data_IF_255230978545
#
_entry.id   IF_255230978545
#
_cell.length_a   1.000
_cell.length_b   1.000
_cell.length_c   1.000
_cell.angle_alpha   90.00
_cell.angle_beta   90.00
_cell.angle_gamma   90.00
#
_symmetry.space_group_name_H-M   'P 1'
#
loop_
_entity.id
_entity.type
_entity.pdbx_description
1 polymer ?
#
# COMPACT_ATOMS: atom_id res chain seq x y z
N UNK A 1 -5.98 54.84 31.80
CA UNK A 1 -6.18 56.25 31.32
C UNK A 1 -7.79 56.11 31.37
N UNK A 2 -8.77 57.74 32.21
CA UNK A 2 -9.86 57.58 32.70
C UNK A 2 -10.91 57.81 31.52
N UNK A 3 -11.55 57.05 30.55
CA UNK A 3 -12.32 57.29 28.96
C UNK A 3 -13.10 57.93 29.22
N UNK A 4 -13.93 58.40 30.39
CA UNK A 4 -14.83 59.03 30.88
C UNK A 4 -14.25 60.41 31.68
N UNK A 5 -14.70 61.19 31.16
CA UNK A 5 -14.30 62.83 31.63
C UNK A 5 -15.81 63.12 32.36
N UNK A 6 -17.06 63.28 31.51
CA UNK A 6 -18.09 63.74 32.36
C UNK A 6 -19.01 62.82 32.79
N UNK A 7 -19.10 62.79 34.20
CA UNK A 7 -20.70 61.62 34.78
C UNK A 7 -21.47 62.78 35.10
N UNK A 8 -22.56 62.76 34.34
CA UNK A 8 -23.76 63.68 35.53
C UNK A 8 -25.20 62.88 35.36
N UNK A 9 -25.64 62.94 36.56
CA UNK A 9 -27.04 62.80 37.18
C UNK A 9 -27.78 63.52 36.53
N UNK A 10 -28.66 62.75 35.65
CA UNK A 10 -29.84 63.74 34.75
C UNK A 10 -30.58 63.98 35.74
N UNK A 11 -31.85 65.72 35.38
CA UNK A 11 -32.56 65.97 36.01
C UNK A 11 -33.85 65.04 36.63
N UNK A 12 -33.90 64.25 35.12
CA UNK A 12 -35.06 62.85 36.11
C UNK A 12 -34.57 61.89 36.89
N UNK A 13 -33.05 61.66 36.63
CA UNK A 13 -32.49 60.84 37.86
C UNK A 13 -32.51 61.70 39.13
N UNK A 14 -31.73 62.68 39.12
CA UNK A 14 -32.06 63.85 40.25
C UNK A 14 -33.43 63.68 40.91
N UNK A 15 -34.15 63.89 40.46
CA UNK A 15 -36.27 63.64 40.82
C UNK A 15 -36.20 61.94 40.99
N UNK A 16 -35.86 61.08 40.42
CA UNK A 16 -35.93 59.66 41.09
C UNK A 16 -34.95 59.76 42.46
N UNK A 17 -33.61 60.19 42.38
CA UNK A 17 -33.16 59.89 43.66
C UNK A 17 -33.50 60.18 44.63
N UNK A 18 -34.28 61.45 44.48
CA UNK A 18 -35.15 62.16 45.34
C UNK A 18 -36.32 61.61 46.64
N UNK A 19 -36.83 60.26 45.75
CA UNK A 19 -37.60 59.49 45.51
C UNK A 19 -37.54 58.70 46.55
N UNK A 20 -35.95 57.66 45.64
CA UNK A 20 -35.41 56.84 46.63
C UNK A 20 -34.97 56.93 47.75
N UNK A 21 -34.58 58.50 48.54
CA UNK A 21 -34.41 58.70 49.63
C UNK A 21 -35.48 58.26 50.65
N UNK A 22 -36.66 57.90 50.07
CA UNK A 22 -37.85 58.11 50.73
C UNK A 22 -38.30 56.46 51.07
N UNK A 23 -36.82 55.53 51.03
CA UNK A 23 -37.08 54.26 51.57
C UNK A 23 -37.67 53.23 50.22
N UNK A 24 -36.90 53.60 48.96
CA UNK A 24 -37.48 52.73 48.18
C UNK A 24 -36.10 52.29 47.22
N UNK A 25 -36.54 51.02 46.42
CA UNK A 25 -34.91 50.62 46.32
C UNK A 25 -35.06 50.62 44.58
N UNK A 26 -33.34 51.79 44.28
CA UNK A 26 -32.77 52.10 42.83
C UNK A 26 -33.03 50.54 41.74
N UNK A 27 -33.85 50.73 40.87
CA UNK A 27 -33.66 49.46 40.27
C UNK A 27 -33.51 49.88 38.46
N UNK A 28 -32.42 49.46 38.39
CA UNK A 28 -31.63 49.89 37.00
C UNK A 28 -32.63 48.38 35.82
N UNK A 29 -32.76 48.74 34.85
CA UNK A 29 -33.22 48.31 33.90
C UNK A 29 -32.52 48.08 32.97
N UNK A 30 -31.80 48.53 32.16
CA UNK A 30 -30.77 48.51 31.38
C UNK A 30 -29.56 49.02 31.13
N UNK A 31 -28.81 49.58 30.39
CA UNK A 31 -27.37 50.24 30.36
C UNK A 31 -27.39 50.04 28.89
N UNK A 32 -27.27 51.59 28.46
CA UNK A 32 -26.79 51.80 26.71
C UNK A 32 -25.65 52.60 26.47
N UNK A 33 -25.30 52.64 25.56
CA UNK A 33 -24.30 53.44 24.82
C UNK A 33 -24.58 54.43 23.55
N UNK A 34 -24.40 55.32 23.28
CA UNK A 34 -24.51 56.71 22.83
C UNK A 34 -22.94 56.87 21.72
N UNK A 35 -24.14 57.38 20.51
CA UNK A 35 -23.06 57.46 19.35
C UNK A 35 -22.46 58.92 19.08
N UNK A 36 -23.15 59.79 20.29
CA UNK A 36 -22.91 61.44 19.70
C UNK A 36 -22.46 61.89 20.72
N UNK A 37 -21.46 62.93 20.75
CA UNK A 37 -21.02 63.87 21.95
C UNK A 37 -22.07 64.92 22.16
N UNK A 38 -22.60 65.21 23.15
CA UNK A 38 -23.53 66.28 23.69
C UNK A 38 -22.87 67.38 24.01
N UNK A 39 -23.39 68.29 24.11
CA UNK A 39 -22.40 69.85 25.10
C UNK A 39 -22.85 69.45 26.64
N UNK A 40 -21.48 70.01 27.05
CA UNK A 40 -21.93 69.43 28.72
C UNK A 40 -22.97 69.91 29.57
N UNK A 41 -23.12 71.15 29.05
CA UNK A 41 -24.60 71.99 29.58
C UNK A 41 -25.65 71.42 29.59
N UNK A 42 -25.86 70.52 28.59
CA UNK A 42 -27.27 69.93 28.09
C UNK A 42 -27.67 68.53 28.16
N UNK A 43 -26.19 67.94 29.25
CA UNK A 43 -26.25 66.60 29.47
C UNK A 43 -27.18 66.03 30.76
N UNK A 44 -27.44 66.88 31.46
CA UNK A 44 -28.04 66.91 32.63
C UNK A 44 -29.98 66.91 32.22
N UNK A 45 -30.33 67.38 31.22
CA UNK A 45 -30.84 67.26 30.22
C UNK A 45 -31.60 66.20 29.56
N UNK A 46 -30.81 65.05 29.36
CA UNK A 46 -30.95 64.06 28.14
C UNK A 46 -31.92 63.53 28.75
N UNK A 47 -32.98 62.70 28.22
CA UNK A 47 -33.96 61.59 28.40
C UNK A 47 -33.58 60.39 27.54
N UNK A 48 -32.84 60.16 26.52
CA UNK A 48 -32.33 59.10 25.90
C UNK A 48 -30.66 59.72 25.40
N UNK A 49 -30.39 59.08 24.99
CA UNK A 49 -28.62 58.98 24.47
C UNK A 49 -28.77 59.30 23.19
N UNK A 50 -28.02 59.82 22.92
CA UNK A 50 -27.72 60.61 21.79
C UNK A 50 -26.97 60.12 20.63
N UNK A 51 -27.16 59.70 19.36
CA UNK A 51 -26.52 59.02 17.87
C UNK A 51 -27.12 57.43 18.26
N UNK A 52 -26.80 56.33 17.98
CA UNK A 52 -27.23 54.93 17.74
C UNK A 52 -27.01 54.61 19.32
N UNK A 53 -27.94 54.63 19.95
CA UNK A 53 -27.93 53.82 21.46
C UNK A 53 -28.04 52.39 20.88
N UNK A 54 -27.16 51.40 21.66
CA UNK A 54 -26.87 50.00 21.63
C UNK A 54 -26.69 49.64 22.88
N UNK A 55 -27.73 48.93 23.10
CA UNK A 55 -28.33 48.01 24.69
C UNK A 55 -26.60 47.25 24.98
N UNK A 56 -26.12 47.62 26.14
CA UNK A 56 -25.18 46.84 26.55
C UNK A 56 -25.28 45.71 27.73
N UNK A 57 -24.66 44.79 27.84
CA UNK A 57 -24.71 44.29 29.06
C UNK A 57 -24.88 44.50 30.10
N UNK A 58 -25.16 44.55 31.29
CA UNK A 58 -25.15 44.38 32.94
C UNK A 58 -24.83 42.76 33.52
N UNK A 59 -23.90 43.03 34.03
CA UNK A 59 -23.38 42.24 34.96
C UNK A 59 -23.98 41.91 36.06
N UNK A 60 -23.79 40.83 36.98
CA UNK A 60 -24.21 41.25 38.34
C UNK A 60 -23.11 42.30 39.04
N UNK A 61 -23.84 42.83 40.24
CA UNK A 61 -23.53 44.15 40.56
C UNK A 61 -23.00 43.54 42.21
N UNK A 62 -22.00 43.84 42.67
CA UNK A 62 -21.11 44.04 43.62
C UNK A 62 -20.62 44.57 44.42
N UNK A 63 -21.06 44.86 45.68
CA UNK A 63 -20.56 46.13 46.51
C UNK A 63 -19.21 45.65 47.25
N UNK A 64 -18.70 46.35 47.34
CA UNK A 64 -17.08 46.61 48.53
C UNK A 64 -17.62 48.11 49.00
N UNK A 65 -17.25 48.04 50.37
CA UNK A 65 -17.60 48.72 51.54
C UNK A 65 -19.00 49.07 51.27
N UNK A 66 -18.94 50.57 50.95
CA UNK A 66 -19.58 51.57 50.93
C UNK A 66 -20.34 51.62 49.11
N UNK A 67 -19.76 50.94 48.47
CA UNK A 67 -19.76 51.55 47.24
C UNK A 67 -20.11 49.95 45.96
N UNK A 68 -21.58 51.02 45.29
CA UNK A 68 -21.96 49.54 44.33
C UNK A 68 -21.09 49.82 43.66
N UNK A 69 -20.46 48.26 42.77
CA UNK A 69 -20.21 48.52 41.50
C UNK A 69 -20.72 47.39 40.47
N UNK A 70 -21.12 47.84 39.08
CA UNK A 70 -22.04 47.44 38.08
C UNK A 70 -20.72 47.27 36.89
N UNK A 71 -20.11 45.96 36.83
CA UNK A 71 -19.74 45.42 35.48
C UNK A 71 -20.49 45.67 34.23
N UNK A 72 -19.95 46.48 33.23
CA UNK A 72 -20.93 46.28 31.97
C UNK A 72 -20.11 45.78 30.85
N UNK A 73 -20.56 45.10 30.15
CA UNK A 73 -19.78 44.76 29.39
C UNK A 73 -20.77 44.98 27.65
N UNK A 74 -20.06 45.74 26.71
CA UNK A 74 -20.05 46.02 25.23
C UNK A 74 -19.71 44.67 24.55
N UNK A 75 -20.42 44.13 23.83
CA UNK A 75 -20.00 43.14 22.53
C UNK A 75 -20.26 44.30 20.92
N UNK A 76 -20.20 43.53 20.12
CA UNK A 76 -20.39 43.62 18.93
C UNK A 76 -21.28 42.75 18.04
N UNK A 77 -21.73 41.85 18.77
CA UNK A 77 -22.45 41.04 18.15
C UNK A 77 -23.93 41.53 17.61
N UNK A 78 -24.00 41.05 16.50
CA UNK A 78 -24.94 41.85 15.67
C UNK A 78 -24.89 43.49 15.41
N UNK A 79 -23.36 43.81 15.43
CA UNK A 79 -23.62 45.52 15.14
C UNK A 79 -23.02 45.43 12.94
N UNK A 80 -23.83 45.37 12.68
CA UNK A 80 -23.56 45.71 10.93
C UNK A 80 -22.40 46.64 10.88
N UNK A 81 -22.44 47.55 11.51
CA UNK A 81 -21.85 49.31 10.89
C UNK A 81 -21.25 49.36 12.37
N UNK A 82 -19.96 49.96 12.13
CA UNK A 82 -18.96 50.51 12.92
C UNK A 82 -19.44 52.04 13.75
N UNK A 83 -19.33 52.20 14.76
CA UNK A 83 -20.21 53.81 15.40
C UNK A 83 -18.77 54.02 16.17
N UNK A 84 -18.98 55.50 16.83
CA UNK A 84 -17.82 56.52 17.69
C UNK A 84 -18.92 55.87 19.00
N UNK A 85 -18.15 55.51 19.71
CA UNK A 85 -18.61 55.36 21.01
C UNK A 85 -18.54 56.39 21.87
N UNK A 86 -19.43 57.46 22.24
CA UNK A 86 -18.97 58.72 22.97
C UNK A 86 -20.06 58.59 24.28
N UNK A 87 -20.62 58.22 24.68
CA UNK A 87 -21.82 58.68 25.80
C UNK A 87 -22.13 56.30 26.35
N UNK A 88 -22.28 56.48 28.25
CA UNK A 88 -22.92 55.05 28.29
C UNK A 88 -23.65 55.91 28.90
N UNK A 89 -25.20 55.38 29.26
CA UNK A 89 -26.65 55.48 30.21
C UNK A 89 -27.14 54.89 30.68
N UNK A 90 -27.11 54.76 31.90
CA UNK A 90 -27.68 53.72 32.58
C UNK A 90 -29.32 54.56 32.88
N UNK A 91 -29.96 53.07 32.52
CA UNK A 91 -31.83 53.49 32.56
C UNK A 91 -32.02 52.96 34.00
N UNK A 92 -33.30 53.54 34.56
CA UNK A 92 -33.85 53.14 35.93
C UNK A 92 -35.42 53.20 35.86
N UNK A 93 -36.20 52.45 36.52
CA UNK A 93 -37.63 52.45 36.71
C UNK A 93 -37.87 53.27 37.75
N UNK A 94 -38.90 54.51 37.59
CA UNK A 94 -39.49 55.50 38.10
C UNK A 94 -40.70 54.52 38.15
N UNK A 95 -41.46 54.73 39.51
CA UNK A 95 -42.48 54.19 40.00
C UNK A 95 -43.92 55.17 39.42
N UNK A 96 -43.47 56.54 38.80
CA UNK A 96 -44.01 57.37 38.56
C UNK A 96 -43.99 57.61 36.72
N UNK A 97 -43.30 57.49 36.26
CA UNK A 97 -42.85 58.17 34.79
C UNK A 97 -42.25 56.68 34.20
N UNK A 98 -41.87 55.29 34.64
CA UNK A 98 -41.47 54.14 33.78
C UNK A 98 -39.81 54.65 33.55
N UNK A 99 -39.48 53.79 32.74
CA UNK A 99 -38.26 53.44 32.56
C UNK A 99 -37.22 55.32 31.85
N UNK A 100 -36.47 55.63 32.45
CA UNK A 100 -35.76 57.02 32.78
C UNK A 100 -34.36 56.61 32.98
N UNK A 101 -33.94 57.90 32.09
CA UNK A 101 -32.07 57.80 32.32
C UNK A 101 -31.65 58.17 33.44
N UNK A 102 -31.17 57.78 33.82
CA UNK A 102 -30.65 57.75 35.63
C UNK A 102 -29.97 58.81 35.52
N UNK A 103 -28.89 58.21 34.74
CA UNK A 103 -26.97 58.55 34.59
C UNK A 103 -26.78 58.39 33.73
N UNK A 104 -25.45 59.16 32.86
CA UNK A 104 -24.74 59.28 31.33
C UNK A 104 -23.57 59.79 31.93
N UNK A 105 -22.46 58.80 31.30
CA UNK A 105 -21.03 59.33 31.19
C UNK A 105 -20.43 59.31 30.11
N UNK A 106 -20.10 60.66 29.28
CA UNK A 106 -19.75 61.18 28.61
C UNK A 106 -18.52 60.84 28.36
N UNK A 107 -17.76 60.47 27.65
CA UNK A 107 -15.81 60.16 26.60
C UNK A 107 -15.47 61.55 26.23
N UNK A 108 -14.75 62.23 26.90
CA UNK A 108 -13.90 62.90 26.07
C UNK A 108 -12.86 62.89 24.36
N UNK A 109 -13.07 61.15 24.70
CA UNK A 109 -12.40 61.26 23.14
C UNK A 109 -13.25 59.98 22.88
N UNK A 110 -13.98 59.76 21.49
CA UNK A 110 -14.43 58.69 20.77
C UNK A 110 -14.11 57.83 20.52
N UNK A 111 -14.35 56.40 20.84
CA UNK A 111 -14.10 55.58 20.34
C UNK A 111 -14.22 54.33 19.76
N UNK A 112 -14.15 54.42 18.65
CA UNK A 112 -14.67 53.54 17.34
C UNK A 112 -14.54 52.41 18.07
N UNK A 113 -15.89 51.71 17.56
CA UNK A 113 -16.28 49.94 17.91
C UNK A 113 -16.32 49.65 16.61
N UNK A 114 -15.76 48.41 16.56
CA UNK A 114 -15.96 47.89 15.19
C UNK A 114 -17.26 46.96 14.91
N UNK A 115 -17.48 47.21 13.60
CA UNK A 115 -18.41 45.90 13.34
C UNK A 115 -18.03 45.06 13.73
N UNK A 116 -19.24 43.73 13.51
CA UNK A 116 -18.93 42.09 13.93
C UNK A 116 -18.09 41.85 12.67
N UNK A 117 -18.67 42.25 11.57
CA UNK A 117 -17.42 42.00 10.23
C UNK A 117 -15.89 41.93 10.67
N UNK A 118 -15.92 43.61 11.07
CA UNK A 118 -14.39 44.46 10.70
C UNK A 118 -13.88 43.36 11.93
N UNK A 119 -14.30 43.42 12.62
CA UNK A 119 -13.31 42.84 14.21
C UNK A 119 -14.48 41.68 15.43
N UNK A 120 -14.43 40.16 14.17
CA UNK A 120 -15.36 39.44 15.30
C UNK A 120 -15.16 39.19 16.58
N UNK A 121 -16.04 39.00 17.94
CA UNK A 121 -15.73 38.83 19.02
C UNK A 121 -15.11 39.82 19.91
N UNK A 122 -15.16 41.42 19.52
CA UNK A 122 -14.88 42.45 19.99
C UNK A 122 -15.22 42.94 21.39
N UNK A 123 -14.79 42.64 22.70
CA UNK A 123 -15.64 43.05 23.91
C UNK A 123 -14.47 44.29 24.39
N UNK A 124 -15.83 45.31 25.08
CA UNK A 124 -15.07 45.98 26.20
C UNK A 124 -15.70 45.83 27.46
N UNK A 125 -15.71 45.68 28.43
CA UNK A 125 -15.82 45.79 29.84
C UNK A 125 -15.64 46.78 31.06
N UNK A 126 -15.95 47.47 31.41
CA UNK A 126 -16.19 48.71 32.29
C UNK A 126 -16.81 48.19 33.24
N UNK A 127 -16.47 48.99 34.66
CA UNK A 127 -16.97 49.08 35.79
C UNK A 127 -17.24 50.45 36.19
N UNK A 128 -18.58 50.33 36.97
CA UNK A 128 -18.96 51.69 37.34
C UNK A 128 -19.21 51.75 38.79
N UNK A 129 -18.70 52.57 39.23
CA UNK A 129 -18.77 52.56 41.06
C UNK A 129 -19.90 53.38 41.09
N UNK A 130 -20.51 53.18 42.04
CA UNK A 130 -21.88 54.01 42.61
C UNK A 130 -21.79 54.18 44.18
N UNK A 131 -21.64 55.49 44.58
CA UNK A 131 -21.55 56.05 45.98
C UNK A 131 -23.17 56.28 46.42
N UNK A 132 -23.54 55.51 46.97
CA UNK A 132 -25.16 56.02 47.51
C UNK A 132 -25.06 56.26 49.04
N UNK A 133 -24.85 57.35 49.22
CA UNK A 133 -24.41 57.65 50.36
C UNK A 133 -25.73 58.81 50.61
N UNK A 134 -26.19 58.71 52.26
CA UNK A 134 -27.79 59.21 52.58
C UNK A 134 -27.62 60.65 52.20
N UNK A 135 -26.64 61.58 51.81
CA UNK A 135 -26.17 63.00 51.39
C UNK A 135 -25.48 63.48 50.59
N UNK A 136 -24.70 62.59 49.88
CA UNK A 136 -23.81 63.54 48.66
C UNK A 136 -23.78 62.66 47.87
N UNK A 137 -23.48 63.01 46.60
CA UNK A 137 -23.66 62.95 45.08
C UNK A 137 -22.51 61.21 44.92
N UNK A 138 -23.39 60.70 43.62
CA UNK A 138 -22.93 59.71 43.00
C UNK A 138 -21.24 59.96 42.31
N UNK A 139 -20.28 59.69 42.98
CA UNK A 139 -19.32 59.73 42.72
C UNK A 139 -18.86 58.45 41.98
N UNK A 140 -19.11 58.77 40.48
CA UNK A 140 -19.01 57.26 39.10
C UNK A 140 -17.02 57.04 39.36
N UNK A 141 -16.58 56.68 40.06
CA UNK A 141 -14.99 56.51 39.27
C UNK A 141 -15.70 55.10 38.75
N UNK A 142 -14.13 55.20 37.37
CA UNK A 142 -14.39 54.04 36.45
C UNK A 142 -13.04 53.09 36.49
N UNK A 143 -12.98 52.17 36.55
CA UNK A 143 -12.13 50.96 36.19
C UNK A 143 -11.90 51.02 34.55
N UNK A 144 -10.73 51.02 33.80
CA UNK A 144 -11.21 50.48 32.11
C UNK A 144 -9.78 49.21 32.34
N UNK A 145 -10.78 48.21 32.99
CA UNK A 145 -9.40 47.29 32.63
C UNK A 145 -10.02 46.15 31.64
N UNK A 146 -10.15 46.69 30.17
CA UNK A 146 -9.90 46.47 29.17
C UNK A 146 -9.17 45.03 28.99
N UNK A 147 -9.13 43.69 29.59
CA UNK A 147 -8.23 42.78 28.71
C UNK A 147 -9.49 41.68 28.76
N UNK A 148 -9.73 40.40 28.05
CA UNK A 148 -10.04 39.10 27.37
C UNK A 148 -10.18 38.68 29.24
N UNK A 149 -11.06 37.89 29.52
CA UNK A 149 -10.98 37.20 31.34
C UNK A 149 -10.17 36.19 30.81
N UNK A 150 -9.41 35.91 31.85
CA UNK A 150 -8.22 35.08 31.26
C UNK A 150 -8.92 33.58 31.68
N UNK A 151 -10.19 33.34 31.89
CA UNK A 151 -10.54 31.87 31.93
C UNK A 151 -11.81 32.37 30.35
N UNK A 152 -12.28 33.16 29.93
CA UNK A 152 -12.73 32.92 28.41
C UNK A 152 -11.40 32.67 27.64
N UNK A 153 -10.10 33.33 27.54
CA UNK A 153 -9.32 32.66 26.93
C UNK A 153 -8.81 31.48 27.05
N UNK A 154 -8.96 30.74 28.18
CA UNK A 154 -8.29 29.77 28.42
C UNK A 154 -9.81 28.38 28.06
N UNK A 155 -10.83 29.28 28.41
CA UNK A 155 -12.36 28.34 27.47
C UNK A 155 -11.89 27.93 26.12
N UNK A 156 -11.31 29.44 25.31
CA UNK A 156 -11.05 28.94 23.82
C UNK A 156 -9.89 28.24 23.81
N UNK A 157 -8.72 28.18 24.10
CA UNK A 157 -7.60 27.88 24.30
C UNK A 157 -8.07 25.90 24.42
N UNK A 158 -8.71 25.83 25.17
CA UNK A 158 -9.26 24.55 25.73
C UNK A 158 -9.84 23.64 24.34
N UNK A 159 -10.69 24.90 23.73
CA UNK A 159 -11.53 24.16 22.48
C UNK A 159 -10.45 23.71 21.50
N UNK A 160 -9.80 24.89 21.19
CA UNK A 160 -8.86 24.83 19.91
C UNK A 160 -7.68 23.61 20.15
N UNK A 161 -7.44 23.56 21.57
CA UNK A 161 -6.40 22.36 21.85
C UNK A 161 -7.78 20.74 21.84
N UNK A 162 -9.22 21.02 22.10
CA UNK A 162 -9.73 19.53 21.84
C UNK A 162 -10.19 19.59 20.43
N UNK A 163 -10.27 20.51 19.10
CA UNK A 163 -10.45 20.35 18.33
C UNK A 163 -9.25 20.19 17.54
N UNK A 164 -7.84 20.37 17.41
CA UNK A 164 -6.85 19.65 16.99
C UNK A 164 -6.67 18.33 17.39
N UNK A 165 -6.47 18.00 18.58
CA UNK A 165 -6.52 16.51 18.98
C UNK A 165 -7.71 15.83 18.12
N UNK A 166 -8.91 15.98 17.52
CA UNK A 166 -9.95 15.50 16.93
C UNK A 166 -10.00 15.66 15.59
N UNK A 167 -8.84 16.27 15.33
CA UNK A 167 -8.34 16.42 13.67
C UNK A 167 -7.08 15.99 13.56
N UNK A 168 -6.59 15.67 14.32
CA UNK A 168 -5.18 14.33 14.23
C UNK A 168 -5.97 13.24 14.55
N UNK A 169 -6.87 13.18 15.67
CA UNK A 169 -7.52 11.48 15.76
C UNK A 169 -8.40 11.05 13.94
N UNK A 170 -9.22 12.09 13.58
CA UNK A 170 -9.53 11.92 12.22
C UNK A 170 -8.67 11.56 11.21
N UNK A 171 -7.51 12.44 11.23
CA UNK A 171 -6.50 12.17 10.38
C UNK A 171 -5.90 10.61 10.07
N UNK A 172 -5.18 10.21 11.49
CA UNK A 172 -4.86 8.99 11.79
C UNK A 172 -6.52 7.63 11.35
N UNK A 173 -7.52 8.18 11.92
CA UNK A 173 -8.50 7.11 11.12
C UNK A 173 -8.56 6.99 10.10
N UNK A 174 -8.39 7.48 9.31
CA UNK A 174 -8.69 7.74 7.84
C UNK A 174 -7.52 7.27 7.11
N UNK A 175 -6.25 7.44 7.50
CA UNK A 175 -5.11 6.97 7.11
C UNK A 175 -4.88 5.79 7.41
N UNK A 176 -5.34 4.83 8.63
CA UNK A 176 -6.06 3.46 9.45
C UNK A 176 -6.93 2.63 8.31
N UNK A 177 -8.02 3.33 7.72
CA UNK A 177 -8.94 2.92 6.55
C UNK A 177 -8.68 2.98 5.37
N UNK A 178 -7.83 3.77 5.03
CA UNK A 178 -7.39 4.17 3.77
C UNK A 178 -6.26 2.76 3.25
N UNK A 179 -5.54 2.91 4.10
CA UNK A 179 -4.46 1.67 4.47
C UNK A 179 -4.41 0.51 5.22
N UNK A 180 -4.96 -0.14 5.01
CA UNK A 180 -4.71 -1.57 6.26
C UNK A 180 -3.94 -2.11 6.25
N UNK A 181 -3.49 -3.01 7.00
CA UNK A 181 -2.64 -3.66 7.53
C UNK A 181 -2.69 -4.88 6.18
N UNK A 182 -1.80 -5.22 5.25
CA UNK A 182 -1.27 -6.01 4.35
C UNK A 182 -2.26 -5.20 2.89
N UNK A 183 -2.42 -3.99 2.90
CA UNK A 183 -2.43 -3.77 1.68
C UNK A 183 -1.73 -3.00 0.71
N UNK A 184 -1.24 -3.48 -0.40
CA UNK A 184 -0.24 -3.09 -1.36
C UNK A 184 -0.53 -1.92 -2.28
N UNK A 185 0.49 -1.26 -2.16
CA UNK A 185 1.06 -0.06 -3.31
C UNK A 185 1.71 -0.54 -4.11
N UNK A 186 1.52 0.67 -5.28
CA UNK A 186 2.75 0.86 -6.00
C UNK A 186 3.01 2.19 -6.52
N UNK A 187 4.28 2.00 -6.83
CA UNK A 187 4.96 3.69 -7.23
C UNK A 187 5.95 4.04 -8.70
N UNK A 188 5.30 4.49 -9.21
CA UNK A 188 6.20 4.65 -10.52
C UNK A 188 7.43 5.52 -10.49
N UNK A 189 7.48 6.25 -8.64
CA UNK A 189 9.19 6.78 -8.90
C UNK A 189 9.04 6.20 -7.36
N UNK A 190 10.83 5.86 -7.22
CA UNK A 190 11.36 5.80 -5.39
C UNK A 190 10.45 6.53 -4.47
N UNK A 191 9.96 5.93 -3.78
CA UNK A 191 9.58 6.83 -2.73
C UNK A 191 9.09 5.31 -1.20
N UNK A 192 9.56 6.02 -0.59
CA UNK A 192 9.50 5.37 1.25
C UNK A 192 7.89 5.64 1.83
N UNK A 193 7.11 5.14 1.72
CA UNK A 193 5.71 5.26 2.35
C UNK A 193 6.45 5.38 3.91
N UNK A 194 6.93 4.59 4.38
CA UNK A 194 7.45 4.76 5.87
C UNK A 194 7.56 6.46 6.35
N UNK A 195 8.05 7.38 5.48
CA UNK A 195 8.19 8.97 5.42
C UNK A 195 6.62 9.69 5.76
N UNK A 196 5.39 8.84 5.14
CA UNK A 196 4.16 9.52 5.31
C UNK A 196 3.38 9.09 5.99
N UNK A 197 3.87 7.78 7.00
CA UNK A 197 2.98 7.14 8.18
C UNK A 197 3.17 5.31 8.30
N UNK A 198 2.70 5.09 9.23
CA UNK A 198 2.62 3.49 8.63
C UNK A 198 3.73 2.81 9.15
N UNK A 199 4.18 1.09 8.75
CA UNK A 199 5.21 0.31 8.54
C UNK A 199 4.78 -0.36 7.15
N UNK A 200 5.99 -0.33 6.42
CA UNK A 200 5.90 -0.45 5.40
C UNK A 200 7.37 -1.95 4.71
N UNK A 201 7.01 -2.46 3.81
CA UNK A 201 8.15 -3.37 3.74
C UNK A 201 7.86 -3.45 2.06
N UNK A 202 9.12 -3.75 1.46
CA UNK A 202 9.21 -3.87 -0.26
C UNK A 202 8.49 -4.96 -0.60
N UNK A 203 8.16 -5.37 -1.44
CA UNK A 203 6.88 -6.46 -1.65
C UNK A 203 7.23 -6.92 -2.98
N UNK A 204 7.56 -8.19 -3.37
CA UNK A 204 7.24 -8.82 -4.74
C UNK A 204 8.58 -8.24 -5.39
N UNK A 205 9.73 -8.12 -5.18
CA UNK A 205 11.01 -7.54 -5.97
C UNK A 205 11.00 -8.93 -7.23
N UNK A 206 11.16 -8.12 -8.67
CA UNK A 206 11.34 -9.10 -9.07
C UNK A 206 10.10 -10.09 -9.56
N UNK A 207 9.34 -10.04 -9.02
CA UNK A 207 7.99 -10.73 -9.59
C UNK A 207 6.55 -10.35 -9.87
N UNK A 208 5.97 -10.67 -10.43
CA UNK A 208 4.40 -10.80 -10.76
C UNK A 208 3.73 -10.86 -9.54
N UNK A 209 2.40 -10.51 -9.13
CA UNK A 209 1.63 -10.20 -8.22
C UNK A 209 0.39 -11.62 -8.96
N UNK A 210 0.35 -12.83 -8.51
CA UNK A 210 -1.28 -13.07 -9.05
C UNK A 210 -2.03 -13.47 -7.64
N UNK A 211 -3.32 -13.13 -7.96
CA UNK A 211 -4.26 -13.40 -7.04
C UNK A 211 -4.37 -14.69 -6.76
N UNK A 212 -4.65 -14.58 -5.37
CA UNK A 212 -4.31 -15.87 -4.56
C UNK A 212 -6.13 -16.44 -5.21
N UNK A 213 -5.84 -17.88 -5.26
CA UNK A 213 -7.32 -18.96 -5.49
C UNK A 213 -7.36 -20.25 -4.58
N UNK A 214 -8.27 -19.61 -3.84
CA UNK A 214 -8.29 -20.71 -2.57
C UNK A 214 -8.58 -22.18 -2.50
N UNK A 215 -9.64 -21.87 -3.95
CA UNK A 215 -9.64 -23.53 -4.48
C UNK A 215 -8.90 -23.87 -5.51
N UNK A 216 -7.74 -23.35 -5.51
CA UNK A 216 -7.25 -24.24 -6.42
C UNK A 216 -6.23 -25.54 -5.79
N UNK A 217 -6.28 -26.39 -6.37
CA UNK A 217 -6.17 -27.59 -5.82
C UNK A 217 -4.78 -28.26 -6.32
N UNK A 218 -4.00 -27.40 -7.00
CA UNK A 218 -2.47 -27.56 -8.02
C UNK A 218 -2.07 -26.90 -6.66
N UNK A 219 -2.27 -26.33 -5.82
CA UNK A 219 -1.01 -25.84 -4.64
C UNK A 219 0.03 -24.76 -4.94
N UNK A 220 -0.84 -24.05 -5.94
CA UNK A 220 0.73 -23.01 -6.59
C UNK A 220 -0.14 -21.46 -6.14
N UNK A 221 -1.48 -21.65 -6.01
CA UNK A 221 -2.14 -19.82 -5.86
C UNK A 221 -3.20 -20.15 -4.77
N UNK A 222 -2.89 -21.30 -3.62
CA UNK A 222 -4.24 -21.28 -2.85
C UNK A 222 -3.97 -20.58 -1.50
N UNK A 223 -2.67 -20.10 -1.22
CA UNK A 223 -2.66 -19.34 0.01
C UNK A 223 -1.69 -18.00 -0.55
N UNK A 224 -1.95 -16.91 0.52
CA UNK A 224 -1.05 -15.71 0.28
C UNK A 224 0.47 -15.82 0.60
N UNK A 225 1.32 -15.18 -0.48
CA UNK A 225 2.75 -14.80 -0.29
C UNK A 225 4.07 -16.37 -0.86
N UNK A 226 3.34 -17.00 -1.37
CA UNK A 226 3.35 -18.61 -2.10
C UNK A 226 4.10 -17.57 -3.33
N UNK A 227 5.62 -18.03 -3.36
CA UNK A 227 6.73 -17.79 -4.44
C UNK A 227 6.89 -19.16 -5.25
N UNK A 228 7.31 -18.82 -6.73
CA UNK A 228 7.37 -19.97 -7.93
C UNK A 228 7.80 -18.91 -9.05
N UNK A 229 7.54 -19.54 -10.08
CA UNK A 229 7.95 -19.34 -11.28
C UNK A 229 9.47 -19.18 -11.79
N UNK A 230 9.79 -19.45 -12.94
CA UNK A 230 11.43 -19.54 -13.51
C UNK A 230 11.52 -18.29 -14.38
N UNK A 231 12.56 -17.62 -14.37
CA UNK A 231 13.10 -16.42 -15.81
C UNK A 231 13.37 -17.19 -16.83
N UNK A 232 13.81 -18.39 -16.39
CA UNK A 232 15.20 -19.04 -17.66
C UNK A 232 14.06 -20.09 -18.11
N UNK A 233 14.05 -20.42 -19.51
CA UNK A 233 13.57 -21.61 -19.78
C UNK A 233 14.07 -22.53 -19.23
N UNK A 234 13.22 -23.88 -18.66
CA UNK A 234 14.09 -24.76 -18.20
C UNK A 234 14.99 -25.96 -18.97
N UNK A 235 15.76 -26.20 -19.24
CA UNK A 235 16.30 -27.61 -20.15
C UNK A 235 15.19 -28.55 -20.16
N UNK A 236 15.44 -29.33 -21.29
CA UNK A 236 14.17 -30.37 -21.20
C UNK A 236 14.79 -31.22 -22.38
N UNK A 237 14.26 -31.98 -22.85
CA UNK A 237 15.10 -33.30 -23.45
C UNK A 237 13.77 -33.51 -24.30
N UNK A 238 13.33 -33.63 -25.91
CA UNK A 238 12.77 -34.75 -26.63
C UNK A 238 12.56 -36.01 -26.86
N UNK A 239 12.12 -37.14 -26.22
CA UNK A 239 11.97 -38.09 -26.73
C UNK A 239 10.84 -38.57 -28.19
N UNK A 240 11.20 -39.61 -28.47
CA UNK A 240 10.90 -40.03 -29.74
C UNK A 240 10.01 -40.84 -28.92
N UNK A 241 8.63 -41.23 -29.57
CA UNK A 241 7.20 -41.78 -29.34
C UNK A 241 7.71 -43.46 -29.66
N UNK A 242 7.24 -43.98 -28.61
CA UNK A 242 7.40 -45.77 -29.19
C UNK A 242 6.69 -46.33 -30.34
N UNK A 243 7.66 -46.80 -31.08
CA UNK A 243 7.18 -47.16 -32.46
C UNK A 243 7.48 -48.82 -32.38
N UNK A 244 7.42 -49.62 -33.38
CA UNK A 244 7.22 -51.01 -33.29
C UNK A 244 8.00 -51.05 -34.78
N UNK A 245 9.44 -51.08 -34.89
CA UNK A 245 10.04 -51.98 -36.32
C UNK A 245 9.54 -53.63 -37.28
N UNK A 246 8.43 -53.51 -37.82
CA UNK A 246 7.68 -55.03 -38.76
C UNK A 246 8.68 -55.43 -39.61
N UNK A 247 9.84 -56.17 -39.32
CA UNK A 247 10.71 -57.11 -40.31
C UNK A 247 9.85 -58.04 -40.83
N UNK A 248 9.79 -58.11 -42.08
CA UNK A 248 9.11 -58.76 -43.03
C UNK A 248 10.30 -59.64 -43.93
N UNK A 249 10.92 -60.47 -43.13
CA UNK A 249 11.84 -61.91 -43.56
C UNK A 249 11.33 -62.53 -44.76
N UNK A 250 11.32 -62.08 -45.98
CA UNK A 250 10.83 -63.65 -47.22
C UNK A 250 12.35 -64.17 -47.11
N UNK A 251 11.81 -65.12 -46.21
CA UNK A 251 13.16 -66.48 -46.62
C UNK A 251 12.42 -66.96 -48.20
N UNK A 252 13.44 -66.47 -48.80
CA UNK A 252 13.36 -66.91 -50.36
C UNK A 252 14.49 -68.22 -50.32
N UNK A 253 13.69 -69.13 -50.74
CA UNK A 253 14.50 -70.55 -51.14
C UNK A 253 15.48 -70.12 -51.86
N UNK A 254 17.15 -69.94 -51.54
CA UNK A 254 17.92 -69.53 -52.37
C UNK A 254 18.93 -71.41 -52.68
N UNK A 255 18.58 -71.59 -53.54
CA UNK A 255 19.82 -72.79 -54.06
C UNK A 255 20.92 -72.54 -54.78
N UNK A 256 21.67 -72.84 -53.97
CA UNK A 256 23.24 -72.42 -54.69
C UNK A 256 23.82 -73.28 -54.61
N UNK A 257 23.71 -73.80 -55.72
CA UNK A 257 24.88 -75.62 -56.29
C UNK A 257 25.70 -75.06 -56.56
N UNK A 258 26.61 -75.54 -55.78
CA UNK A 258 28.24 -75.42 -56.42
C UNK A 258 28.58 -77.33 -56.71
N UNK A 259 29.97 -77.35 -57.01
CA UNK A 259 30.09 -78.99 -57.47
C UNK A 259 31.99 -78.47 -56.58
N UNK A 260 32.13 -79.86 -56.24
CA UNK A 260 33.72 -79.92 -55.90
C UNK A 260 33.81 -80.69 -56.98
N UNK A 261 35.34 -80.37 -57.75
CA UNK A 261 36.43 -81.33 -58.10
C UNK A 261 37.44 -82.09 -57.45
N UNK A 262 37.20 -83.14 -57.27
CA UNK A 262 38.22 -83.76 -56.57
C UNK A 262 38.98 -84.48 -57.66
N UNK A 263 40.59 -84.43 -57.73
CA UNK A 263 41.60 -84.32 -58.25
C UNK A 263 41.79 -86.23 -58.00
N UNK A 264 41.75 -86.69 -59.43
CA UNK A 264 42.08 -88.05 -59.23
C UNK A 264 44.11 -88.85 -58.92
N UNK A 265 43.64 -88.98 -57.31
CA UNK A 265 44.67 -89.87 -56.96
C UNK A 265 44.74 -91.11 -56.99
N UNK A 266 45.58 -91.42 -58.29
CA UNK A 266 46.01 -92.22 -58.97
C UNK A 266 47.07 -93.43 -58.16
N UNK A 267 46.70 -94.29 -57.27
CA UNK A 267 46.83 -95.14 -56.20
C UNK A 267 47.96 -96.00 -57.00
N UNK A 268 48.85 -96.75 -57.37
CA UNK A 268 49.15 -98.14 -57.79
C UNK A 268 49.53 -98.86 -56.55
N UNK A 269 48.93 -100.31 -56.60
CA UNK A 269 48.89 -101.01 -55.89
C UNK A 269 49.22 -102.43 -56.23
N UNK A 270 49.86 -103.55 -55.82
CA UNK A 270 50.63 -104.55 -56.26
C UNK A 270 49.76 -106.00 -55.86
N UNK A 271 50.21 -106.66 -57.48
CA UNK A 271 49.22 -108.07 -56.98
C UNK A 271 49.80 -109.12 -55.76
N UNK A 272 49.25 -109.38 -55.67
CA UNK A 272 49.43 -110.80 -54.47
C UNK A 272 49.82 -112.00 -55.63
N UNK A 273 51.10 -112.35 -55.28
CA UNK A 273 51.86 -113.49 -55.85
C UNK A 273 51.47 -115.00 -55.28
N UNK A 274 51.29 -115.94 -55.69
CA UNK A 274 50.86 -117.08 -54.91
C UNK A 274 51.55 -118.64 -55.76
N UNK A 275 52.80 -118.28 -55.77
CA UNK A 275 53.63 -119.52 -55.93
C UNK A 275 55.06 -119.25 -56.03
N UNK A 276 56.31 -119.73 -55.23
CA UNK A 276 57.45 -119.39 -55.79
C UNK A 276 58.49 -119.65 -56.59
N UNK A 277 59.43 -118.82 -56.98
CA UNK A 277 60.10 -118.84 -57.67
C UNK A 277 62.09 -119.62 -57.57
N UNK A 278 62.21 -120.81 -58.09
CA UNK A 278 63.70 -121.19 -58.01
C UNK A 278 64.44 -120.85 -58.28
N UNK A 279 65.71 -120.90 -57.59
CA UNK A 279 67.06 -120.37 -57.88
C UNK A 279 67.79 -121.09 -59.23
N UNK A 280 68.75 -120.38 -60.02
CA UNK A 280 69.95 -120.52 -59.41
C UNK A 280 70.31 -119.51 -60.97
N UNK A 281 71.57 -119.03 -60.91
CA UNK A 281 73.33 -118.69 -60.50
C UNK A 281 73.89 -117.61 -61.27
N UNK A 282 74.70 -116.70 -60.47
CA UNK A 282 76.17 -116.13 -61.24
C UNK A 282 76.15 -114.96 -62.35
N UNK A 283 77.08 -114.12 -62.00
CA UNK A 283 77.24 -113.32 -61.32
C UNK A 283 78.07 -111.89 -61.84
N UNK A 284 78.21 -110.85 -61.18
CA UNK A 284 78.92 -109.71 -61.36
C UNK A 284 78.91 -108.80 -63.06
N UNK A 285 78.16 -107.77 -61.87
CA UNK A 285 77.94 -106.22 -62.87
C UNK A 285 77.22 -105.04 -62.77
N UNK A 286 76.97 -104.33 -62.20
CA UNK A 286 76.06 -103.20 -63.01
C UNK A 286 75.17 -103.19 -61.60
N UNK A 287 74.75 -101.92 -61.05
CA UNK A 287 73.22 -102.17 -59.84
C UNK A 287 71.94 -101.85 -60.66
N UNK A 288 71.31 -103.48 -60.49
CA UNK A 288 70.54 -103.69 -61.28
C UNK A 288 69.42 -104.28 -60.04
N UNK A 289 68.24 -103.03 -60.58
CA UNK A 289 67.21 -103.54 -59.40
C UNK A 289 66.41 -105.24 -59.94
N UNK A 290 66.03 -105.64 -58.87
CA UNK A 290 65.34 -107.06 -59.45
C UNK A 290 63.98 -106.86 -59.20
N UNK A 291 63.67 -106.89 -60.39
CA UNK A 291 61.86 -106.89 -60.70
C UNK A 291 61.87 -108.45 -61.21
N UNK A 292 60.89 -109.22 -60.31
CA UNK A 292 60.34 -110.34 -60.35
C UNK A 292 59.58 -110.10 -61.62
N UNK A 293 59.35 -111.05 -62.94
CA UNK A 293 58.83 -111.57 -63.74
C UNK A 293 57.67 -112.48 -63.91
N UNK A 294 56.62 -111.55 -64.35
CA UNK A 294 55.30 -111.77 -64.03
C UNK A 294 54.64 -113.02 -65.16
N UNK A 295 54.98 -114.22 -64.89
CA UNK A 295 54.19 -115.42 -65.72
C UNK A 295 53.34 -115.13 -66.70
N UNK A 296 54.12 -115.35 -68.28
CA UNK A 296 52.97 -114.92 -69.31
C UNK A 296 51.51 -115.28 -69.50
N UNK A 297 50.89 -115.41 -67.98
CA UNK A 297 49.56 -115.77 -68.56
C UNK A 297 49.11 -114.59 -67.12
N UNK A 298 49.35 -113.72 -66.57
CA UNK A 298 48.59 -112.91 -65.57
C UNK A 298 48.16 -112.06 -66.53
N UNK A 299 46.28 -111.59 -65.95
CA UNK A 299 46.11 -110.21 -66.72
C UNK A 299 46.07 -109.29 -65.53
N UNK A 300 46.05 -108.20 -65.87
CA UNK A 300 45.98 -107.10 -65.45
C UNK A 300 44.32 -106.78 -65.33
N UNK A 301 43.88 -106.42 -64.16
CA UNK A 301 42.21 -105.93 -63.93
C UNK A 301 42.70 -104.32 -62.93
N UNK A 302 42.14 -103.27 -63.31
CA UNK A 302 41.71 -102.06 -62.58
C UNK A 302 40.41 -101.54 -62.20
N UNK A 303 40.24 -102.02 -60.56
CA UNK A 303 39.27 -101.15 -60.19
C UNK A 303 38.89 -99.83 -59.73
N UNK A 304 38.56 -98.99 -60.50
CA UNK A 304 38.25 -97.69 -59.93
C UNK A 304 36.84 -96.97 -59.24
N UNK A 305 37.10 -96.86 -58.10
CA UNK A 305 35.64 -96.44 -57.21
C UNK A 305 35.86 -94.79 -57.19
N UNK A 306 34.63 -94.13 -57.36
CA UNK A 306 34.14 -92.99 -57.33
C UNK A 306 32.84 -93.14 -56.59
N UNK A 307 33.00 -92.22 -55.88
CA UNK A 307 32.47 -91.59 -54.81
C UNK A 307 32.00 -90.33 -55.04
N UNK A 308 30.61 -90.51 -54.96
CA UNK A 308 29.92 -88.86 -54.99
C UNK A 308 29.47 -88.49 -53.00
N UNK A 309 29.89 -87.15 -52.33
CA UNK A 309 30.26 -87.28 -51.35
C UNK A 309 29.41 -85.72 -51.33
N UNK A 310 28.43 -85.65 -50.80
CA UNK A 310 26.89 -84.80 -50.09
C UNK A 310 27.12 -83.82 -48.60
N UNK A 311 27.58 -82.96 -48.44
CA UNK A 311 27.45 -82.12 -47.28
C UNK A 311 26.29 -81.59 -47.04
N UNK A 312 25.53 -81.56 -46.06
CA UNK A 312 24.52 -80.44 -45.30
C UNK A 312 25.12 -79.72 -45.15
N UNK A 313 24.89 -78.40 -45.52
CA UNK A 313 24.58 -77.22 -44.35
C UNK A 313 23.82 -76.18 -44.51
N UNK A 314 23.67 -75.09 -43.13
CA UNK A 314 22.80 -74.92 -42.87
C UNK A 314 22.79 -73.27 -43.10
N UNK A 315 22.04 -72.00 -43.44
CA UNK A 315 22.26 -70.77 -43.84
C UNK A 315 21.43 -70.40 -42.55
N UNK A 316 22.17 -69.61 -41.25
CA UNK A 316 21.42 -69.06 -40.31
C UNK A 316 21.34 -67.41 -40.75
N UNK A 317 19.85 -66.69 -40.77
CA UNK A 317 19.64 -65.51 -41.34
C UNK A 317 19.26 -64.86 -39.84
N UNK A 318 20.45 -64.08 -39.15
CA UNK A 318 19.91 -63.70 -38.05
C UNK A 318 19.87 -61.70 -38.65
N UNK A 319 18.71 -61.33 -37.67
CA UNK A 319 18.58 -59.97 -38.18
C UNK A 319 17.98 -59.47 -36.53
N UNK A 320 18.73 -58.20 -36.06
CA UNK A 320 18.98 -57.50 -34.47
C UNK A 320 17.69 -56.66 -35.14
N UNK A 321 16.38 -56.28 -34.39
CA UNK A 321 15.50 -54.92 -34.58
C UNK A 321 16.51 -54.07 -33.13
N UNK A 322 16.92 -53.22 -33.61
CA UNK A 322 17.80 -51.70 -32.51
C UNK A 322 16.93 -51.77 -31.56
N UNK A 323 16.75 -51.79 -29.97
CA UNK A 323 15.78 -51.45 -29.35
C UNK A 323 15.79 -49.82 -29.03
N UNK A 324 14.41 -49.56 -29.03
CA UNK A 324 14.02 -48.25 -28.97
C UNK A 324 14.71 -47.23 -27.46
N UNK A 325 16.30 -46.95 -27.95
CA UNK A 325 16.45 -45.88 -27.27
C UNK A 325 17.29 -44.89 -28.01
N UNK A 326 16.79 -43.85 -28.25
CA UNK A 326 17.15 -42.17 -29.12
C UNK A 326 15.83 -41.64 -28.33
N UNK A 327 16.35 -40.35 -27.12
CA UNK A 327 16.31 -38.85 -27.37
C UNK A 327 16.97 -38.21 -28.41
N UNK A 328 15.44 -37.50 -29.19
CA UNK A 328 15.76 -36.64 -30.37
C UNK A 328 17.42 -35.73 -30.05
N UNK A 329 18.00 -35.40 -30.87
CA UNK A 329 19.43 -34.44 -30.38
C UNK A 329 19.40 -33.56 -30.19
N UNK A 330 18.00 -33.16 -30.39
CA UNK A 330 17.10 -31.68 -30.41
C UNK A 330 16.90 -31.45 -28.31
N UNK A 331 17.69 -30.94 -27.88
CA UNK A 331 17.45 -30.44 -26.76
C UNK A 331 17.30 -28.83 -26.81
N UNK A 332 15.98 -28.43 -25.44
CA UNK A 332 15.94 -27.04 -25.97
C UNK A 332 16.84 -26.21 -25.01
N UNK A 333 17.98 -25.57 -25.22
CA UNK A 333 19.38 -24.97 -24.52
C UNK A 333 18.38 -23.77 -24.11
N UNK A 334 18.01 -23.53 -22.98
CA UNK A 334 16.88 -22.54 -22.83
C UNK A 334 17.72 -21.11 -22.06
N UNK A 335 17.72 -20.16 -23.09
CA UNK A 335 17.27 -18.59 -23.11
C UNK A 335 16.37 -17.95 -23.64
N UNK A 336 15.57 -18.57 -24.26
CA UNK A 336 14.42 -17.87 -24.90
C UNK A 336 13.49 -16.86 -24.61
N UNK A 337 13.92 -15.64 -23.89
CA UNK A 337 13.44 -14.86 -23.25
C UNK A 337 12.40 -14.82 -23.73
N UNK A 338 11.25 -15.90 -22.51
CA UNK A 338 9.70 -15.60 -22.51
C UNK A 338 9.05 -14.75 -21.41
N UNK A 339 9.88 -13.73 -21.59
CA UNK A 339 9.34 -13.08 -20.61
C UNK A 339 8.11 -12.54 -21.11
N UNK A 340 7.19 -12.03 -20.40
CA UNK A 340 5.91 -11.46 -20.93
C UNK A 340 6.38 -10.01 -21.12
N UNK A 341 6.08 -9.16 -22.01
CA UNK A 341 5.95 -8.17 -21.55
C UNK A 341 5.79 -7.03 -20.02
N UNK A 342 6.97 -6.61 -19.69
CA UNK A 342 6.20 -5.94 -17.83
C UNK A 342 7.05 -4.75 -17.71
N UNK A 343 6.55 -4.24 -17.20
CA UNK A 343 6.72 -2.45 -16.21
C UNK A 343 7.33 -2.66 -14.80
N UNK A 344 8.17 -2.43 -14.89
CA UNK A 344 8.55 -2.35 -12.80
C UNK A 344 8.03 -0.72 -12.50
N UNK A 345 7.71 -1.41 -11.25
CA UNK A 345 6.94 -0.29 -10.47
C UNK A 345 7.87 -0.86 -8.83
N UNK A 346 7.70 0.16 -8.14
CA UNK A 346 8.08 -0.14 -6.60
C UNK A 346 6.73 -0.47 -5.48
N UNK A 347 7.09 -1.37 -5.38
CA UNK A 347 5.63 -2.22 -4.29
C UNK A 347 6.47 -2.25 -3.41
N UNK A 348 4.98 -1.58 -2.22
CA UNK A 348 5.20 -1.57 -0.65
C UNK A 348 3.97 -2.75 -0.10
N UNK A 349 4.24 -3.39 0.80
CA UNK A 349 3.46 -4.14 1.94
C UNK A 349 3.20 -3.63 3.33
N UNK A 350 1.89 -2.93 3.52
CA UNK A 350 2.03 -2.45 5.18
C UNK A 350 1.98 -3.21 5.82
N UNK A 351 2.92 -3.37 7.00
CA UNK A 351 3.36 -4.55 7.87
C UNK A 351 2.59 -4.28 9.35
N UNK A 352 2.32 -2.36 9.69
CA UNK A 352 2.08 -2.15 10.87
C UNK A 352 1.39 -0.70 11.13
#
# INVERSE_FOLDING_TARGET
MNMWENTVLTDKGTALQSKLLKGQPLKITNVKTGGEKVPIVNLRQQTTLAGVERKITLQPARTEDTTTIIPVLLDNINLKESYELWQVGFYAEDPDEGEILFCLSQSSVGKIIPSEDENPGFTITWDFYFNISNSTPIEVVLNSNGLVNIEQHQIHSNKINTITNKLDDLSSNLFLLTHPVGIVLEFGKNVDPNDYGGSWERFGNGRTTVGVDESDNSNNFNIVNKKGGNKDLQAHTHGLNNHTHSINLNSGIQSAGHTHGTGNSTYRYWPIASVEPGGDSGDVGGATYKYPRISSNGSWSRITSTGTQSANHTHNISGTSGGNSGNTSSSGSGDSQNLQPYITVYRWIRVL
#
